data_IF_071391670767
#
_entry.id   IF_071391670767
#
_cell.length_a   1.000
_cell.length_b   1.000
_cell.length_c   1.000
_cell.angle_alpha   90.00
_cell.angle_beta   90.00
_cell.angle_gamma   90.00
#
_symmetry.space_group_name_H-M   'P 1'
#
loop_
_entity.id
_entity.type
_entity.pdbx_description
1 polymer ?
2 non-polymer ?
3 water ?
#
# COMPACT_ATOMS: atom_id res chain seq x y z
N UNK A 16 2.69 24.64 -13.27
CA UNK A 16 1.42 25.35 -13.31
C UNK A 16 0.28 24.57 -12.70
N UNK A 17 0.33 23.24 -12.82
CA UNK A 17 -0.67 22.32 -12.29
C UNK A 17 -0.42 22.00 -10.81
N UNK A 18 -1.47 22.13 -9.99
CA UNK A 18 -1.45 21.86 -8.55
C UNK A 18 -1.40 20.37 -8.20
N UNK A 19 -2.03 19.53 -9.03
CA UNK A 19 -2.07 18.07 -8.79
C UNK A 19 -1.58 17.27 -9.98
N UNK A 20 -0.97 16.10 -9.71
CA UNK A 20 -0.53 15.15 -10.74
C UNK A 20 -1.39 13.87 -10.62
N UNK A 21 -1.95 13.41 -11.75
CA UNK A 21 -2.86 12.26 -11.80
C UNK A 21 -2.24 11.06 -12.50
N UNK A 22 -2.07 9.97 -11.76
CA UNK A 22 -1.45 8.73 -12.24
C UNK A 22 -2.44 7.57 -12.31
N UNK A 23 -2.60 6.99 -13.51
CA UNK A 23 -3.45 5.82 -13.76
C UNK A 23 -2.64 4.61 -13.30
N UNK A 24 -3.09 3.93 -12.25
CA UNK A 24 -2.32 2.83 -11.69
C UNK A 24 -2.74 1.51 -12.30
N UNK A 25 -2.16 1.19 -13.46
CA UNK A 25 -2.41 -0.06 -14.22
C UNK A 25 -2.04 -1.29 -13.42
N UNK A 26 -1.02 -1.16 -12.57
CA UNK A 26 -0.58 -2.22 -11.67
C UNK A 26 -1.54 -2.49 -10.52
N UNK A 27 -2.67 -1.75 -10.44
CA UNK A 27 -3.69 -1.91 -9.40
C UNK A 27 -5.07 -2.10 -10.03
N UNK A 28 -5.90 -2.98 -9.45
CA UNK A 28 -7.26 -3.28 -9.88
C UNK A 28 -8.19 -3.43 -8.70
N UNK A 29 -9.49 -3.34 -8.95
CA UNK A 29 -10.54 -3.46 -7.95
C UNK A 29 -11.35 -4.73 -8.07
N UNK A 30 -11.86 -5.17 -6.91
CA UNK A 30 -12.76 -6.30 -6.75
C UNK A 30 -13.93 -5.80 -5.91
N UNK A 31 -15.17 -6.14 -6.31
CA UNK A 31 -16.36 -5.78 -5.56
C UNK A 31 -16.74 -6.92 -4.63
N UNK A 32 -16.87 -6.62 -3.33
CA UNK A 32 -17.26 -7.59 -2.29
C UNK A 32 -18.59 -7.12 -1.69
N UNK A 33 -19.71 -7.77 -2.11
CA UNK A 33 -21.08 -7.43 -1.71
C UNK A 33 -21.76 -8.57 -0.92
N UNK A 34 -23.02 -8.34 -0.53
CA UNK A 34 -23.82 -9.30 0.20
C UNK A 34 -23.99 -8.92 1.67
N UNK A 35 -24.98 -9.55 2.37
CA UNK A 35 -25.19 -9.20 3.79
C UNK A 35 -24.10 -9.66 4.76
N UNK A 36 -23.18 -10.54 4.30
CA UNK A 36 -22.11 -11.10 5.13
C UNK A 36 -20.70 -10.70 4.68
N UNK A 37 -20.59 -9.72 3.77
CA UNK A 37 -19.32 -9.23 3.25
C UNK A 37 -18.39 -8.70 4.35
N UNK A 38 -18.96 -8.05 5.40
CA UNK A 38 -18.19 -7.51 6.52
C UNK A 38 -17.58 -8.60 7.43
N UNK A 39 -18.34 -9.53 8.08
CA UNK A 39 -17.69 -10.55 8.93
C UNK A 39 -16.74 -11.49 8.17
N UNK A 40 -17.00 -11.68 6.87
CA UNK A 40 -16.22 -12.51 5.96
C UNK A 40 -14.84 -11.91 5.75
N UNK A 41 -14.77 -10.62 5.36
CA UNK A 41 -13.50 -9.91 5.15
C UNK A 41 -12.73 -9.69 6.44
N UNK A 42 -13.45 -9.47 7.57
CA UNK A 42 -12.85 -9.26 8.90
C UNK A 42 -11.94 -10.41 9.38
N UNK A 43 -12.32 -11.64 9.07
CA UNK A 43 -11.55 -12.82 9.47
C UNK A 43 -10.36 -13.12 8.58
N UNK A 44 -10.19 -12.38 7.49
CA UNK A 44 -9.10 -12.60 6.53
C UNK A 44 -8.11 -11.44 6.45
N UNK A 45 -8.47 -10.29 7.03
CA UNK A 45 -7.66 -9.08 6.96
C UNK A 45 -7.05 -8.68 8.29
N UNK A 46 -5.96 -7.91 8.25
CA UNK A 46 -5.21 -7.45 9.43
C UNK A 46 -5.86 -6.28 10.17
N UNK A 47 -6.82 -5.61 9.53
CA UNK A 47 -7.44 -4.44 10.09
C UNK A 47 -8.95 -4.55 10.19
N UNK A 48 -9.54 -3.53 10.82
CA UNK A 48 -10.97 -3.31 10.93
C UNK A 48 -11.37 -2.78 9.55
N UNK A 49 -12.66 -2.87 9.20
CA UNK A 49 -13.17 -2.45 7.89
C UNK A 49 -13.57 -0.97 7.88
N UNK A 50 -13.22 -0.21 6.81
CA UNK A 50 -13.61 1.22 6.78
C UNK A 50 -15.12 1.41 6.55
N UNK A 51 -15.89 1.30 7.62
CA UNK A 51 -17.34 1.43 7.57
C UNK A 51 -17.73 2.90 7.69
N UNK A 52 -18.34 3.50 6.63
CA UNK A 52 -18.76 4.92 6.73
C UNK A 52 -19.83 5.11 7.79
N UNK A 53 -19.79 6.26 8.50
CA UNK A 53 -20.71 6.64 9.58
C UNK A 53 -22.17 6.55 9.13
N UNK A 54 -23.11 6.04 9.98
CA UNK A 54 -24.52 5.94 9.56
C UNK A 54 -25.11 7.31 9.18
N UNK A 55 -25.62 7.40 7.94
CA UNK A 55 -26.20 8.62 7.37
C UNK A 55 -27.48 9.04 8.10
N UNK A 56 -27.53 10.31 8.54
CA UNK A 56 -28.63 10.91 9.30
C UNK A 56 -29.34 12.06 8.56
N UNK A 57 -30.62 12.32 8.92
CA UNK A 57 -31.56 13.34 8.39
C UNK A 57 -31.93 13.14 6.90
N UNK A 58 -30.92 12.94 6.04
CA UNK A 58 -31.05 12.69 4.61
C UNK A 58 -30.23 11.48 4.18
N UNK A 59 -29.68 11.47 2.92
CA UNK A 59 -28.89 10.34 2.43
C UNK A 59 -27.73 10.68 1.43
N UNK A 60 -26.71 11.51 1.77
CA UNK A 60 -25.63 11.77 0.80
C UNK A 60 -24.67 10.56 0.69
N UNK A 61 -24.40 10.05 -0.54
CA UNK A 61 -23.51 8.87 -0.66
C UNK A 61 -22.09 9.12 -0.16
N UNK A 62 -21.62 8.24 0.74
CA UNK A 62 -20.31 8.36 1.37
C UNK A 62 -19.41 7.16 1.13
N UNK A 63 -18.10 7.39 1.25
CA UNK A 63 -17.07 6.38 1.11
C UNK A 63 -16.05 6.59 2.20
N UNK A 64 -15.46 5.48 2.69
CA UNK A 64 -14.42 5.47 3.70
C UNK A 64 -13.32 4.53 3.25
N UNK A 65 -12.05 4.95 3.38
CA UNK A 65 -10.87 4.17 2.97
C UNK A 65 -10.07 3.63 4.16
N UNK A 66 -9.57 2.40 3.99
CA UNK A 66 -8.74 1.71 4.95
C UNK A 66 -7.62 0.94 4.29
N UNK A 67 -6.57 0.62 5.05
CA UNK A 67 -5.42 -0.16 4.59
C UNK A 67 -5.37 -1.43 5.40
N UNK A 68 -4.90 -2.51 4.78
CA UNK A 68 -4.76 -3.83 5.38
C UNK A 68 -3.95 -4.75 4.48
N UNK A 69 -3.51 -5.87 5.06
CA UNK A 69 -2.90 -6.97 4.33
C UNK A 69 -3.74 -8.21 4.57
N UNK A 70 -3.73 -9.11 3.59
CA UNK A 70 -4.28 -10.44 3.67
C UNK A 70 -3.02 -11.25 3.98
N UNK A 71 -2.98 -11.91 5.15
CA UNK A 71 -1.82 -12.72 5.53
C UNK A 71 -2.08 -14.18 5.25
N UNK A 72 -1.00 -14.99 5.25
CA UNK A 72 -1.10 -16.44 5.15
C UNK A 72 -1.16 -16.96 6.61
N UNK A 73 -1.33 -18.28 6.81
CA UNK A 73 -1.42 -18.90 8.14
C UNK A 73 -0.11 -18.75 8.96
N UNK A 74 1.05 -18.59 8.29
CA UNK A 74 2.34 -18.40 8.95
C UNK A 74 2.64 -16.93 9.31
N UNK A 75 1.62 -16.07 9.25
CA UNK A 75 1.68 -14.65 9.58
C UNK A 75 2.42 -13.75 8.60
N UNK A 76 2.66 -14.22 7.37
CA UNK A 76 3.38 -13.45 6.34
C UNK A 76 2.40 -12.80 5.37
N UNK A 77 2.78 -11.63 4.82
CA UNK A 77 1.96 -10.86 3.89
C UNK A 77 1.75 -11.60 2.58
N UNK A 78 0.49 -11.73 2.17
CA UNK A 78 0.16 -12.31 0.88
C UNK A 78 -0.05 -11.14 -0.06
N UNK A 79 -1.03 -10.26 0.26
CA UNK A 79 -1.39 -9.11 -0.57
C UNK A 79 -1.62 -7.83 0.24
N UNK A 80 -1.17 -6.68 -0.27
CA UNK A 80 -1.44 -5.36 0.33
C UNK A 80 -2.73 -4.86 -0.31
N UNK A 81 -3.68 -4.40 0.48
CA UNK A 81 -4.97 -3.99 -0.07
C UNK A 81 -5.48 -2.67 0.51
N UNK A 82 -6.11 -1.87 -0.34
CA UNK A 82 -6.77 -0.63 0.07
C UNK A 82 -8.26 -0.96 -0.02
N UNK A 83 -8.94 -0.81 1.11
CA UNK A 83 -10.35 -1.12 1.26
C UNK A 83 -11.18 0.12 1.15
N UNK A 84 -12.29 0.04 0.44
CA UNK A 84 -13.22 1.16 0.28
C UNK A 84 -14.60 0.69 0.71
N UNK A 85 -15.05 1.21 1.84
CA UNK A 85 -16.37 0.93 2.38
C UNK A 85 -17.40 1.80 1.69
N UNK A 86 -18.35 1.17 1.00
CA UNK A 86 -19.36 1.90 0.25
C UNK A 86 -20.71 2.01 0.96
N UNK A 87 -21.32 3.21 0.87
CA UNK A 87 -22.60 3.56 1.44
C UNK A 87 -23.44 4.31 0.40
N UNK A 88 -24.70 3.87 0.23
CA UNK A 88 -25.66 4.46 -0.70
C UNK A 88 -27.08 4.29 -0.14
N UNK A 89 -27.83 5.42 -0.03
CA UNK A 89 -29.20 5.52 0.50
C UNK A 89 -29.28 5.10 1.98
N UNK A 90 -28.33 5.60 2.82
CA UNK A 90 -28.17 5.37 4.27
C UNK A 90 -27.79 3.91 4.64
N UNK A 91 -27.69 3.02 3.64
CA UNK A 91 -27.34 1.60 3.81
C UNK A 91 -26.00 1.25 3.18
N UNK A 92 -25.35 0.19 3.69
CA UNK A 92 -24.04 -0.27 3.19
C UNK A 92 -24.19 -0.93 1.81
N UNK A 93 -23.55 -0.30 0.80
CA UNK A 93 -23.56 -0.71 -0.61
C UNK A 93 -22.65 -1.92 -0.88
N UNK A 94 -21.65 -2.12 -0.01
CA UNK A 94 -20.67 -3.20 -0.10
C UNK A 94 -19.25 -2.69 0.09
N UNK A 95 -18.27 -3.38 -0.54
CA UNK A 95 -16.85 -3.01 -0.44
C UNK A 95 -16.09 -3.15 -1.76
N UNK A 96 -15.05 -2.34 -1.93
CA UNK A 96 -14.14 -2.40 -3.06
C UNK A 96 -12.77 -2.72 -2.49
N UNK A 97 -12.10 -3.75 -3.06
CA UNK A 97 -10.76 -4.17 -2.63
C UNK A 97 -9.78 -3.81 -3.74
N UNK A 98 -8.81 -2.94 -3.42
CA UNK A 98 -7.78 -2.55 -4.36
C UNK A 98 -6.53 -3.40 -4.09
N UNK A 99 -6.13 -4.23 -5.07
CA UNK A 99 -4.97 -5.09 -4.98
C UNK A 99 -4.08 -4.93 -6.20
N UNK A 100 -2.91 -5.61 -6.19
CA UNK A 100 -1.97 -5.70 -7.29
C UNK A 100 -2.66 -6.47 -8.42
N UNK A 101 -2.54 -5.96 -9.66
CA UNK A 101 -3.14 -6.54 -10.85
C UNK A 101 -2.73 -7.99 -11.10
N UNK A 102 -1.46 -8.33 -10.83
CA UNK A 102 -0.90 -9.67 -11.00
C UNK A 102 -1.41 -10.70 -9.97
N UNK A 103 -2.04 -10.26 -8.87
CA UNK A 103 -2.57 -11.19 -7.86
C UNK A 103 -4.11 -11.08 -7.68
N UNK A 104 -4.82 -10.57 -8.69
CA UNK A 104 -6.28 -10.46 -8.67
C UNK A 104 -6.90 -11.87 -8.58
N UNK A 105 -6.42 -12.79 -9.43
CA UNK A 105 -6.85 -14.17 -9.52
C UNK A 105 -6.58 -14.97 -8.26
N UNK A 106 -5.32 -14.91 -7.75
CA UNK A 106 -4.87 -15.58 -6.53
C UNK A 106 -5.70 -15.15 -5.33
N UNK A 107 -6.01 -13.82 -5.23
CA UNK A 107 -6.85 -13.24 -4.19
C UNK A 107 -8.30 -13.73 -4.30
N UNK A 108 -8.85 -13.78 -5.53
CA UNK A 108 -10.20 -14.26 -5.83
C UNK A 108 -10.35 -15.72 -5.43
N UNK A 109 -9.28 -16.52 -5.63
CA UNK A 109 -9.24 -17.94 -5.25
C UNK A 109 -9.11 -18.06 -3.73
N UNK A 110 -8.30 -17.19 -3.10
CA UNK A 110 -8.10 -17.14 -1.65
C UNK A 110 -9.41 -16.79 -0.94
N UNK A 111 -10.18 -15.83 -1.50
CA UNK A 111 -11.48 -15.42 -0.96
C UNK A 111 -12.51 -16.52 -1.15
N UNK A 112 -12.46 -17.26 -2.29
CA UNK A 112 -13.35 -18.39 -2.60
C UNK A 112 -13.18 -19.53 -1.59
N UNK A 113 -11.92 -19.81 -1.20
CA UNK A 113 -11.50 -20.82 -0.24
C UNK A 113 -12.16 -20.64 1.15
N UNK A 114 -12.61 -19.41 1.47
CA UNK A 114 -13.23 -19.04 2.74
C UNK A 114 -14.69 -18.56 2.67
N UNK A 115 -15.27 -18.40 1.45
CA UNK A 115 -16.64 -17.88 1.28
C UNK A 115 -17.73 -18.95 1.33
N UNK A 116 -17.25 -20.19 1.35
CA UNK A 116 -18.01 -21.45 1.11
C UNK A 116 -19.35 -21.50 1.87
N UNK A 117 -19.38 -21.11 3.14
CA UNK A 117 -20.54 -21.11 4.07
C UNK A 117 -21.28 -19.77 4.26
N UNK A 118 -20.94 -18.69 3.51
CA UNK A 118 -21.59 -17.39 3.71
C UNK A 118 -22.13 -16.66 2.48
N UNK A 119 -23.11 -15.76 2.72
CA UNK A 119 -23.79 -14.91 1.73
C UNK A 119 -22.89 -13.74 1.35
N UNK A 120 -21.99 -13.97 0.38
CA UNK A 120 -21.03 -12.99 -0.12
C UNK A 120 -20.68 -13.24 -1.60
N UNK A 121 -20.58 -12.16 -2.39
CA UNK A 121 -20.22 -12.20 -3.80
C UNK A 121 -18.95 -11.41 -4.06
N UNK A 122 -17.92 -12.07 -4.63
CA UNK A 122 -16.64 -11.48 -5.02
C UNK A 122 -16.56 -11.51 -6.55
N UNK A 123 -16.42 -10.34 -7.18
CA UNK A 123 -16.34 -10.20 -8.65
C UNK A 123 -15.39 -9.06 -9.03
N UNK A 124 -14.67 -9.12 -10.18
CA UNK A 124 -13.81 -7.99 -10.55
C UNK A 124 -14.67 -6.76 -10.90
N UNK A 125 -14.16 -5.57 -10.58
CA UNK A 125 -14.86 -4.32 -10.84
C UNK A 125 -14.08 -3.48 -11.90
N UNK A 126 -14.09 -3.86 -13.22
CA UNK A 126 -13.32 -3.09 -14.21
C UNK A 126 -13.95 -1.74 -14.56
N UNK A 127 -15.22 -1.52 -14.14
CA UNK A 127 -16.04 -0.32 -14.29
C UNK A 127 -15.28 0.93 -13.82
N UNK A 128 -14.56 0.81 -12.68
CA UNK A 128 -13.73 1.87 -12.12
C UNK A 128 -12.26 1.53 -12.27
N UNK A 129 -11.42 2.54 -12.56
CA UNK A 129 -9.97 2.39 -12.68
C UNK A 129 -9.30 3.06 -11.49
N UNK A 130 -8.15 2.53 -11.07
CA UNK A 130 -7.38 3.07 -9.95
C UNK A 130 -6.45 4.18 -10.43
N UNK A 131 -6.51 5.34 -9.76
CA UNK A 131 -5.68 6.50 -10.00
C UNK A 131 -5.17 7.00 -8.66
N UNK A 132 -4.01 7.67 -8.69
CA UNK A 132 -3.41 8.31 -7.53
C UNK A 132 -3.31 9.80 -7.88
N UNK A 133 -3.64 10.67 -6.90
CA UNK A 133 -3.62 12.11 -7.06
C UNK A 133 -2.64 12.66 -6.02
N UNK A 134 -1.50 13.12 -6.51
CA UNK A 134 -0.43 13.65 -5.67
C UNK A 134 -0.31 15.16 -5.82
N UNK A 135 -0.10 15.91 -4.71
CA UNK A 135 0.08 17.36 -4.86
C UNK A 135 1.47 17.64 -5.44
N UNK A 136 1.50 18.36 -6.58
CA UNK A 136 2.74 18.70 -7.31
C UNK A 136 3.71 19.52 -6.46
N UNK A 137 3.16 20.43 -5.62
CA UNK A 137 3.95 21.29 -4.73
C UNK A 137 4.53 20.50 -3.55
N UNK A 138 5.89 20.34 -3.47
CA UNK A 138 6.47 19.62 -2.34
C UNK A 138 6.48 20.48 -1.07
N UNK A 139 6.11 19.88 0.08
CA UNK A 139 5.99 20.51 1.41
C UNK A 139 4.78 21.47 1.52
N UNK A 140 4.54 22.29 0.48
CA UNK A 140 3.45 23.26 0.38
C UNK A 140 2.09 22.56 0.35
N UNK A 141 1.09 23.14 1.03
CA UNK A 141 -0.25 22.49 1.10
C UNK A 141 -1.28 23.26 0.26
N UNK A 142 -1.92 22.56 -0.68
CA UNK A 142 -2.96 23.13 -1.56
C UNK A 142 -2.49 24.37 -2.30
N UNK A 143 -3.31 25.41 -2.32
CA UNK A 143 -4.79 25.26 -2.38
C UNK A 143 -5.31 25.88 -3.68
N UNK A 144 -6.09 25.16 -4.49
CA UNK A 144 -5.83 23.76 -4.96
C UNK A 144 -6.37 22.72 -3.97
N UNK A 145 -7.18 23.15 -3.00
CA UNK A 145 -7.76 22.21 -2.00
C UNK A 145 -8.66 21.20 -2.71
N UNK A 146 -8.63 19.94 -2.26
CA UNK A 146 -9.42 18.84 -2.87
C UNK A 146 -10.50 18.40 -1.87
N UNK A 147 -11.70 18.07 -2.36
CA UNK A 147 -12.79 17.64 -1.51
C UNK A 147 -13.12 16.17 -1.77
N UNK A 148 -13.40 15.41 -0.70
CA UNK A 148 -13.75 13.99 -0.79
C UNK A 148 -15.03 13.78 -1.59
N UNK A 149 -14.95 12.95 -2.65
CA UNK A 149 -16.07 12.62 -3.53
C UNK A 149 -16.41 11.13 -3.40
N UNK A 150 -17.70 10.79 -3.48
CA UNK A 150 -18.17 9.41 -3.34
C UNK A 150 -19.33 9.05 -4.28
N UNK A 151 -19.90 7.86 -4.10
CA UNK A 151 -21.02 7.34 -4.89
C UNK A 151 -20.59 6.71 -6.21
N UNK A 152 -21.56 6.50 -7.11
CA UNK A 152 -21.36 5.91 -8.44
C UNK A 152 -20.55 6.82 -9.35
N UNK A 153 -19.94 6.24 -10.41
CA UNK A 153 -19.10 6.86 -11.44
C UNK A 153 -17.71 7.30 -10.97
N UNK A 154 -17.59 7.86 -9.73
CA UNK A 154 -16.31 8.31 -9.17
C UNK A 154 -16.24 8.35 -7.63
N UNK A 155 -15.05 8.01 -7.10
CA UNK A 155 -14.69 8.04 -5.67
C UNK A 155 -13.32 8.74 -5.57
N UNK A 156 -13.25 9.82 -4.80
CA UNK A 156 -12.03 10.59 -4.54
C UNK A 156 -11.88 10.62 -3.03
N UNK A 157 -10.80 9.99 -2.56
CA UNK A 157 -10.59 9.79 -1.13
C UNK A 157 -9.13 9.84 -0.74
N UNK A 158 -8.87 10.28 0.48
CA UNK A 158 -7.52 10.36 1.01
C UNK A 158 -6.92 8.95 1.11
N UNK A 159 -5.64 8.80 0.71
CA UNK A 159 -4.93 7.52 0.80
C UNK A 159 -4.90 7.12 2.30
N UNK A 160 -5.42 5.95 2.72
CA UNK A 160 -5.45 5.68 4.18
C UNK A 160 -4.09 5.38 4.84
N UNK A 161 -3.04 5.15 4.04
CA UNK A 161 -1.71 4.82 4.55
C UNK A 161 -0.97 6.01 5.15
N UNK A 162 -0.98 7.14 4.43
CA UNK A 162 -0.31 8.37 4.82
C UNK A 162 -0.68 9.49 3.90
N UNK A 163 -0.75 10.73 4.47
CA UNK A 163 -1.01 11.99 3.76
C UNK A 163 0.00 12.22 2.65
N UNK A 164 1.21 11.66 2.80
CA UNK A 164 2.29 11.73 1.83
C UNK A 164 1.93 10.97 0.54
N UNK A 165 0.94 10.08 0.59
CA UNK A 165 0.48 9.33 -0.59
C UNK A 165 -0.70 9.99 -1.31
N UNK A 166 -1.03 11.23 -0.91
CA UNK A 166 -2.09 12.03 -1.48
C UNK A 166 -3.46 11.40 -1.44
N UNK A 167 -4.13 11.35 -2.61
CA UNK A 167 -5.48 10.82 -2.73
C UNK A 167 -5.57 9.65 -3.72
N UNK A 168 -6.60 8.80 -3.54
CA UNK A 168 -6.98 7.70 -4.42
C UNK A 168 -8.20 8.16 -5.21
N UNK A 169 -8.16 7.99 -6.54
CA UNK A 169 -9.27 8.33 -7.42
C UNK A 169 -9.73 7.09 -8.18
N UNK A 170 -10.95 6.65 -7.91
CA UNK A 170 -11.60 5.48 -8.52
C UNK A 170 -12.61 6.04 -9.49
N UNK A 171 -12.32 5.93 -10.81
CA UNK A 171 -13.17 6.54 -11.84
C UNK A 171 -13.16 5.76 -13.14
N UNK A 172 -14.28 5.89 -13.88
CA UNK A 172 -14.47 5.32 -15.22
C UNK A 172 -13.90 6.31 -16.25
N UNK A 173 -13.73 7.58 -15.84
CA UNK A 173 -13.24 8.69 -16.67
C UNK A 173 -11.73 8.97 -16.46
N UNK A 174 -11.25 10.12 -16.95
CA UNK A 174 -9.85 10.56 -16.84
C UNK A 174 -9.65 11.33 -15.54
N UNK A 175 -8.47 11.17 -14.94
CA UNK A 175 -8.07 11.80 -13.69
C UNK A 175 -8.16 13.32 -13.70
N UNK A 176 -7.44 14.03 -14.62
CA UNK A 176 -7.49 15.51 -14.63
C UNK A 176 -8.86 16.14 -14.89
N UNK A 177 -9.82 15.38 -15.48
CA UNK A 177 -11.17 15.86 -15.80
C UNK A 177 -11.99 16.18 -14.55
N UNK A 178 -11.72 15.48 -13.44
CA UNK A 178 -12.40 15.69 -12.16
C UNK A 178 -11.58 16.57 -11.21
N UNK A 179 -10.25 16.44 -11.25
CA UNK A 179 -9.33 17.18 -10.38
C UNK A 179 -9.02 18.59 -10.92
N UNK A 180 -9.43 19.67 -10.20
CA UNK A 180 -9.14 21.03 -10.68
C UNK A 180 -7.67 21.38 -10.47
N UNK A 181 -7.02 21.82 -11.55
CA UNK A 181 -5.59 22.10 -11.57
C UNK A 181 -4.77 20.83 -11.64
N UNK A 182 -5.41 19.75 -12.10
CA UNK A 182 -4.81 18.44 -12.26
C UNK A 182 -4.34 18.20 -13.67
N UNK A 183 -3.20 17.52 -13.79
CA UNK A 183 -2.60 17.17 -15.07
C UNK A 183 -2.17 15.72 -15.00
N UNK A 184 -2.02 15.07 -16.14
CA UNK A 184 -1.57 13.68 -16.21
C UNK A 184 -0.15 13.58 -15.71
N UNK A 185 0.09 12.54 -14.95
CA UNK A 185 1.40 12.25 -14.40
C UNK A 185 2.03 11.06 -15.06
N UNK A 186 3.35 11.11 -15.18
CA UNK A 186 4.18 10.04 -15.69
C UNK A 186 4.26 9.06 -14.52
N UNK A 187 3.86 7.79 -14.77
CA UNK A 187 3.86 6.70 -13.81
C UNK A 187 5.21 6.47 -13.13
N UNK A 188 6.33 6.91 -13.77
CA UNK A 188 7.68 6.83 -13.21
C UNK A 188 7.75 7.70 -11.94
N UNK A 189 7.20 8.93 -12.01
CA UNK A 189 7.18 9.90 -10.91
C UNK A 189 6.38 9.40 -9.71
N UNK A 190 5.32 8.60 -9.95
CA UNK A 190 4.52 8.03 -8.87
C UNK A 190 5.36 7.00 -8.09
N UNK A 191 5.98 6.03 -8.80
CA UNK A 191 6.81 5.00 -8.17
C UNK A 191 8.07 5.59 -7.55
N UNK A 192 8.64 6.64 -8.17
CA UNK A 192 9.80 7.35 -7.66
C UNK A 192 9.43 8.03 -6.33
N UNK A 193 8.19 8.58 -6.24
CA UNK A 193 7.64 9.25 -5.06
C UNK A 193 7.47 8.26 -3.90
N UNK A 194 6.94 7.06 -4.19
CA UNK A 194 6.75 5.96 -3.23
C UNK A 194 8.09 5.50 -2.65
N UNK A 195 9.09 5.24 -3.50
CA UNK A 195 10.40 4.80 -3.05
C UNK A 195 11.11 5.87 -2.22
N UNK A 196 11.00 7.15 -2.62
CA UNK A 196 11.55 8.28 -1.87
C UNK A 196 10.85 8.47 -0.51
N UNK A 197 9.52 8.17 -0.44
CA UNK A 197 8.75 8.24 0.81
C UNK A 197 8.77 6.93 1.64
N UNK A 198 9.33 5.85 1.09
CA UNK A 198 9.41 4.56 1.76
C UNK A 198 8.08 3.85 1.83
N UNK A 199 7.22 4.06 0.82
CA UNK A 199 5.88 3.48 0.76
C UNK A 199 5.91 2.20 -0.07
N UNK A 200 5.79 1.02 0.59
CA UNK A 200 5.71 -0.24 -0.18
C UNK A 200 4.30 -0.42 -0.76
N UNK A 201 4.25 -0.93 -1.98
CA UNK A 201 3.04 -1.22 -2.72
C UNK A 201 3.33 -2.26 -3.79
N UNK A 202 2.60 -3.36 -3.74
CA UNK A 202 2.73 -4.41 -4.73
C UNK A 202 3.58 -5.60 -4.36
N UNK A 203 3.49 -6.64 -5.20
CA UNK A 203 4.13 -7.96 -5.08
C UNK A 203 5.67 -7.90 -5.12
N UNK A 204 6.27 -6.86 -5.75
CA UNK A 204 7.73 -6.72 -5.78
C UNK A 204 8.23 -6.18 -4.43
N UNK A 205 7.57 -5.14 -3.88
CA UNK A 205 7.88 -4.55 -2.57
C UNK A 205 7.49 -5.49 -1.43
N UNK A 206 6.43 -6.26 -1.63
CA UNK A 206 5.90 -7.15 -0.61
C UNK A 206 5.72 -8.54 -1.22
N UNK A 207 6.80 -9.35 -1.35
CA UNK A 207 6.68 -10.66 -1.99
C UNK A 207 5.71 -11.55 -1.24
N UNK A 208 4.64 -12.04 -1.91
CA UNK A 208 3.65 -12.88 -1.23
C UNK A 208 4.28 -14.09 -0.54
N UNK A 209 3.99 -14.24 0.76
CA UNK A 209 4.50 -15.32 1.60
C UNK A 209 5.94 -15.20 2.06
N UNK A 210 6.59 -14.05 1.78
CA UNK A 210 7.98 -13.78 2.16
C UNK A 210 8.02 -12.55 3.10
N UNK A 211 7.38 -11.44 2.69
CA UNK A 211 7.35 -10.22 3.49
C UNK A 211 6.53 -10.44 4.77
N UNK A 212 7.03 -9.94 5.92
CA UNK A 212 6.33 -10.00 7.20
C UNK A 212 5.62 -8.66 7.36
N UNK A 213 4.32 -8.64 7.79
CA UNK A 213 3.56 -7.37 7.81
C UNK A 213 4.13 -6.21 8.63
N UNK A 214 4.54 -6.46 9.89
CA UNK A 214 5.08 -5.44 10.79
C UNK A 214 6.44 -4.92 10.34
N UNK A 215 7.21 -5.78 9.65
CA UNK A 215 8.51 -5.45 9.07
C UNK A 215 8.28 -4.59 7.81
N UNK A 216 7.08 -4.72 7.23
CA UNK A 216 6.63 -3.99 6.05
C UNK A 216 6.04 -2.63 6.43
N UNK A 217 6.07 -2.31 7.76
CA UNK A 217 5.59 -1.06 8.38
C UNK A 217 4.05 -0.91 8.36
N UNK A 218 3.33 -2.06 8.43
CA UNK A 218 1.86 -2.11 8.43
C UNK A 218 1.21 -1.24 9.51
N UNK A 219 1.81 -1.16 10.72
CA UNK A 219 1.29 -0.33 11.82
C UNK A 219 1.47 1.17 11.57
N UNK A 220 2.63 1.57 11.01
CA UNK A 220 2.94 2.96 10.65
C UNK A 220 2.03 3.47 9.50
N UNK A 221 1.39 2.53 8.76
CA UNK A 221 0.53 2.78 7.60
C UNK A 221 -0.96 2.52 7.87
N UNK A 222 -1.39 2.53 9.16
CA UNK A 222 -2.78 2.33 9.60
C UNK A 222 -3.42 1.05 8.98
N UNK A 223 -2.65 -0.03 8.92
CA UNK A 223 -3.13 -1.27 8.31
C UNK A 223 -3.41 -2.42 9.25
N UNK A 224 -3.25 -2.22 10.57
CA UNK A 224 -3.45 -3.34 11.52
C UNK A 224 -4.14 -2.89 12.79
N UNK A 225 -5.00 -3.76 13.30
CA UNK A 225 -5.75 -3.57 14.54
C UNK A 225 -5.39 -4.66 15.54
N UNK A 226 -5.12 -4.25 16.81
CA UNK A 226 -4.81 -5.16 17.92
C UNK A 226 -5.99 -5.25 18.93
N UNK A 227 -7.05 -4.47 18.67
CA UNK A 227 -8.28 -4.42 19.47
C UNK A 227 -9.42 -5.06 18.65
N UNK A 228 -9.06 -6.01 17.77
CA UNK A 228 -9.97 -6.67 16.84
C UNK A 228 -10.06 -8.18 17.06
N UNK A 229 -11.13 -8.80 16.53
CA UNK A 229 -11.37 -10.23 16.54
C UNK A 229 -10.35 -11.03 15.73
N UNK A 230 -10.56 -12.35 15.67
CA UNK A 230 -9.64 -13.26 14.98
C UNK A 230 -9.57 -13.07 13.47
N UNK A 231 -8.34 -13.24 12.94
CA UNK A 231 -8.03 -13.15 11.52
C UNK A 231 -6.83 -14.04 11.15
N UNK A 232 -6.71 -14.42 9.85
CA UNK A 232 -5.61 -15.26 9.37
C UNK A 232 -4.26 -14.56 9.67
N UNK A 233 -3.44 -15.19 10.50
CA UNK A 233 -2.13 -14.70 10.90
C UNK A 233 -2.08 -13.74 12.08
N UNK A 234 -3.21 -13.58 12.83
CA UNK A 234 -3.31 -12.68 13.98
C UNK A 234 -2.33 -12.98 15.10
N UNK A 235 -2.25 -14.28 15.51
CA UNK A 235 -1.43 -14.79 16.60
C UNK A 235 0.04 -14.36 16.51
N UNK A 236 0.73 -14.68 15.38
CA UNK A 236 2.13 -14.28 15.18
C UNK A 236 2.26 -12.76 15.14
N UNK A 237 1.30 -12.06 14.49
CA UNK A 237 1.29 -10.60 14.36
C UNK A 237 1.27 -9.94 15.73
N UNK A 238 0.30 -10.32 16.59
CA UNK A 238 0.14 -9.80 17.95
C UNK A 238 1.40 -10.03 18.78
N UNK A 239 1.92 -11.27 18.76
CA UNK A 239 3.12 -11.70 19.44
C UNK A 239 4.31 -10.79 19.12
N UNK A 240 4.65 -10.66 17.82
CA UNK A 240 5.77 -9.83 17.33
C UNK A 240 5.64 -8.37 17.79
N UNK A 241 4.43 -7.77 17.62
CA UNK A 241 4.13 -6.40 18.03
C UNK A 241 4.39 -6.16 19.53
N UNK A 242 4.02 -7.14 20.38
CA UNK A 242 4.13 -7.01 21.82
C UNK A 242 5.45 -7.47 22.45
N UNK A 243 6.11 -8.50 21.90
CA UNK A 243 7.36 -9.04 22.46
C UNK A 243 8.55 -8.06 22.42
N UNK A 244 8.57 -7.17 21.42
CA UNK A 244 9.62 -6.17 21.31
C UNK A 244 9.57 -5.27 20.09
N UNK A 245 10.53 -4.34 20.03
CA UNK A 245 10.75 -3.38 18.95
C UNK A 245 11.00 -4.18 17.66
N UNK A 246 10.36 -3.78 16.54
CA UNK A 246 10.55 -4.43 15.24
C UNK A 246 11.99 -4.13 14.79
N UNK A 247 12.85 -5.14 14.87
CA UNK A 247 14.30 -5.08 14.61
C UNK A 247 14.67 -4.86 13.14
N UNK A 248 13.84 -5.37 12.20
CA UNK A 248 14.07 -5.24 10.76
C UNK A 248 12.86 -4.54 10.13
N UNK A 249 13.13 -3.53 9.27
CA UNK A 249 12.07 -2.78 8.58
C UNK A 249 12.45 -2.44 7.16
N UNK A 250 11.44 -2.15 6.33
CA UNK A 250 11.67 -1.68 4.98
C UNK A 250 11.98 -0.20 5.11
N UNK A 251 13.14 0.21 4.57
CA UNK A 251 13.59 1.59 4.60
C UNK A 251 13.80 2.09 3.19
N UNK A 252 13.52 3.39 2.93
CA UNK A 252 13.85 3.94 1.61
C UNK A 252 15.37 4.02 1.45
N UNK A 253 15.86 3.53 0.33
CA UNK A 253 17.28 3.56 0.00
C UNK A 253 17.50 4.34 -1.28
N UNK A 254 18.70 4.92 -1.44
CA UNK A 254 19.12 5.66 -2.62
C UNK A 254 20.56 5.29 -2.94
N UNK A 255 20.81 4.94 -4.20
CA UNK A 255 22.13 4.54 -4.65
C UNK A 255 22.95 5.77 -4.98
N UNK A 256 24.20 5.81 -4.48
CA UNK A 256 25.13 6.93 -4.61
C UNK A 256 26.18 6.70 -5.69
N UNK A 257 26.27 5.47 -6.23
CA UNK A 257 27.21 5.07 -7.27
C UNK A 257 26.47 4.53 -8.52
N UNK A 258 27.05 4.62 -9.75
CA UNK A 258 26.34 4.11 -10.94
C UNK A 258 25.90 2.65 -10.82
N UNK A 259 24.70 2.33 -11.34
CA UNK A 259 24.13 1.00 -11.26
C UNK A 259 24.44 0.14 -12.49
N UNK A 260 24.50 -1.22 -12.36
CA UNK A 260 24.77 -2.06 -13.54
C UNK A 260 23.62 -2.06 -14.56
N UNK A 261 23.90 -2.53 -15.79
CA UNK A 261 22.96 -2.60 -16.92
C UNK A 261 21.67 -3.36 -16.57
N UNK A 262 21.80 -4.49 -15.85
CA UNK A 262 20.68 -5.32 -15.40
C UNK A 262 19.92 -4.63 -14.25
N UNK A 263 20.69 -4.00 -13.36
CA UNK A 263 20.19 -3.32 -12.17
C UNK A 263 20.57 -4.08 -10.91
N UNK A 264 19.86 -3.82 -9.79
CA UNK A 264 20.13 -4.51 -8.53
C UNK A 264 19.18 -5.72 -8.39
N UNK A 265 19.76 -6.92 -8.12
CA UNK A 265 19.05 -8.20 -7.95
C UNK A 265 18.01 -8.05 -6.82
N UNK A 266 16.73 -8.49 -7.05
CA UNK A 266 15.65 -8.29 -6.05
C UNK A 266 15.86 -8.80 -4.61
N UNK A 267 16.98 -9.47 -4.32
CA UNK A 267 17.28 -9.95 -2.98
C UNK A 267 18.70 -9.69 -2.54
N UNK A 268 19.39 -8.73 -3.20
CA UNK A 268 20.79 -8.37 -2.96
C UNK A 268 21.07 -7.92 -1.53
N UNK A 269 22.08 -8.51 -0.92
CA UNK A 269 22.54 -8.27 0.44
C UNK A 269 23.12 -6.86 0.62
N UNK A 270 22.69 -6.16 1.69
CA UNK A 270 23.16 -4.83 2.06
C UNK A 270 24.25 -5.05 3.10
N UNK A 271 25.45 -4.55 2.80
CA UNK A 271 26.62 -4.75 3.65
C UNK A 271 27.17 -3.45 4.17
N UNK A 272 27.81 -3.51 5.35
CA UNK A 272 28.50 -2.38 5.95
C UNK A 272 29.96 -2.41 5.42
N UNK A 273 30.80 -1.43 5.82
CA UNK A 273 32.20 -1.34 5.38
C UNK A 273 33.04 -2.61 5.63
N UNK A 274 32.68 -3.42 6.65
CA UNK A 274 33.39 -4.66 7.03
C UNK A 274 32.88 -5.94 6.32
N UNK A 275 31.69 -5.88 5.73
CA UNK A 275 31.11 -7.03 5.02
C UNK A 275 30.02 -7.76 5.79
N UNK A 276 29.50 -7.16 6.87
CA UNK A 276 28.44 -7.74 7.68
C UNK A 276 27.07 -7.47 7.02
N UNK A 277 26.26 -8.55 6.83
CA UNK A 277 24.91 -8.50 6.25
C UNK A 277 24.01 -7.72 7.21
N UNK A 278 23.64 -6.50 6.83
CA UNK A 278 22.81 -5.63 7.67
C UNK A 278 21.39 -5.48 7.09
N UNK A 279 21.21 -5.95 5.86
CA UNK A 279 19.94 -5.86 5.17
C UNK A 279 19.87 -6.56 3.84
N UNK A 280 18.72 -6.42 3.17
CA UNK A 280 18.45 -7.01 1.86
C UNK A 280 17.63 -6.07 0.99
N UNK A 281 18.10 -5.85 -0.25
CA UNK A 281 17.38 -5.01 -1.20
C UNK A 281 16.09 -5.70 -1.54
N UNK A 282 15.02 -4.93 -1.58
CA UNK A 282 13.72 -5.50 -1.87
C UNK A 282 13.39 -5.23 -3.34
N UNK A 283 13.01 -4.00 -3.65
CA UNK A 283 12.63 -3.56 -5.00
C UNK A 283 12.80 -2.06 -5.10
N UNK A 284 12.89 -1.58 -6.33
CA UNK A 284 13.04 -0.17 -6.60
C UNK A 284 12.78 0.16 -8.04
N UNK A 285 13.15 1.39 -8.39
CA UNK A 285 13.00 1.97 -9.72
C UNK A 285 14.10 3.02 -9.81
N UNK A 286 14.90 2.95 -10.86
CA UNK A 286 16.00 3.89 -11.07
C UNK A 286 17.06 3.79 -9.98
N UNK A 287 17.39 4.94 -9.34
CA UNK A 287 18.39 5.02 -8.27
C UNK A 287 17.78 5.00 -6.85
N UNK A 288 16.50 4.62 -6.73
CA UNK A 288 15.78 4.57 -5.46
C UNK A 288 15.05 3.25 -5.27
N UNK A 289 14.73 2.92 -4.02
CA UNK A 289 14.03 1.70 -3.70
C UNK A 289 13.82 1.46 -2.22
N UNK A 290 13.54 0.21 -1.87
CA UNK A 290 13.36 -0.22 -0.47
C UNK A 290 14.29 -1.37 -0.14
N UNK A 291 14.75 -1.42 1.11
CA UNK A 291 15.60 -2.50 1.62
C UNK A 291 15.18 -2.86 3.02
N UNK A 292 15.10 -4.17 3.30
CA UNK A 292 14.75 -4.68 4.61
C UNK A 292 16.04 -4.62 5.40
N UNK A 293 16.14 -3.67 6.31
CA UNK A 293 17.36 -3.42 7.06
C UNK A 293 17.14 -3.52 8.55
N UNK A 294 18.21 -3.92 9.27
CA UNK A 294 18.22 -3.92 10.72
C UNK A 294 18.31 -2.43 11.11
N UNK A 295 17.18 -1.88 11.62
CA UNK A 295 17.01 -0.48 12.03
C UNK A 295 18.19 0.13 12.80
N UNK A 296 18.88 -0.70 13.62
CA UNK A 296 20.03 -0.31 14.44
C UNK A 296 21.25 -0.01 13.57
N UNK A 297 21.39 -0.70 12.42
CA UNK A 297 22.52 -0.58 11.50
C UNK A 297 22.12 0.07 10.16
N UNK A 298 21.64 1.33 10.20
CA UNK A 298 21.24 2.09 8.99
C UNK A 298 22.04 3.40 8.85
N UNK A 299 22.85 3.77 9.86
CA UNK A 299 23.67 4.99 9.82
C UNK A 299 24.95 4.81 9.02
N UNK A 300 25.90 4.01 9.55
CA UNK A 300 27.21 3.70 8.97
C UNK A 300 27.22 3.38 7.48
N UNK A 301 28.33 3.70 6.74
CA UNK A 301 28.36 3.47 5.28
C UNK A 301 27.91 2.09 4.80
N UNK A 302 26.89 2.07 3.92
CA UNK A 302 26.28 0.85 3.35
C UNK A 302 26.58 0.69 1.86
N UNK A 303 26.62 -0.57 1.38
CA UNK A 303 26.85 -0.93 -0.03
C UNK A 303 26.29 -2.31 -0.40
N UNK A 304 26.26 -2.65 -1.71
CA UNK A 304 25.82 -3.93 -2.28
C UNK A 304 26.93 -4.40 -3.24
N UNK A 305 27.24 -5.72 -3.33
CA UNK A 305 28.28 -6.21 -4.27
C UNK A 305 27.81 -6.18 -5.73
N UNK A 306 28.73 -5.84 -6.68
CA UNK A 306 28.44 -5.74 -8.11
C UNK A 306 29.35 -6.59 -9.03
N UNK A 307 30.64 -6.18 -9.21
CA UNK A 307 31.58 -6.89 -10.08
C UNK A 307 32.97 -7.06 -9.48
N UNK A 308 33.65 -5.94 -9.12
CA UNK A 308 35.00 -5.96 -8.54
C UNK A 308 34.95 -6.45 -7.07
N UNK A 309 33.91 -6.04 -6.33
CA UNK A 309 33.69 -6.46 -4.95
C UNK A 309 33.30 -5.40 -3.94
N UNK A 310 33.51 -4.10 -4.27
CA UNK A 310 33.22 -2.97 -3.36
C UNK A 310 31.98 -2.14 -3.72
N UNK A 311 31.80 -1.81 -5.02
CA UNK A 311 30.66 -1.03 -5.56
C UNK A 311 29.42 -1.90 -5.45
N UNK A 312 28.17 -1.36 -5.30
CA UNK A 312 27.63 0.01 -5.35
C UNK A 312 27.26 0.55 -3.95
N UNK A 313 27.58 1.85 -3.66
CA UNK A 313 27.25 2.54 -2.41
C UNK A 313 25.75 2.85 -2.34
N UNK A 314 25.19 2.83 -1.12
CA UNK A 314 23.78 3.02 -0.83
C UNK A 314 23.57 3.89 0.43
N UNK A 315 22.48 4.70 0.45
CA UNK A 315 22.10 5.54 1.59
C UNK A 315 20.70 5.19 2.11
N UNK A 316 20.58 4.89 3.42
CA UNK A 316 19.30 4.55 4.04
C UNK A 316 18.72 5.77 4.75
N UNK A 317 17.39 5.95 4.63
CA UNK A 317 16.69 7.08 5.20
C UNK A 317 15.48 6.68 6.05
N UNK A 318 15.07 7.55 6.98
CA UNK A 318 13.90 7.33 7.83
C UNK A 318 12.76 8.24 7.29
N UNK A 319 11.63 7.68 6.77
CA UNK A 319 10.52 8.55 6.30
C UNK A 319 10.00 9.48 7.38
N UNK A 320 9.75 10.75 7.01
CA UNK A 320 9.28 11.83 7.90
C UNK A 320 7.84 11.64 8.41
N UNK A 321 7.04 10.78 7.74
CA UNK A 321 5.64 10.53 8.10
C UNK A 321 5.47 9.39 9.13
N UNK A 322 6.59 8.73 9.50
CA UNK A 322 6.62 7.66 10.49
C UNK A 322 6.60 8.22 11.92
N UNK A 323 6.10 7.48 12.92
CA UNK A 323 6.22 7.94 14.31
C UNK A 323 7.69 7.83 14.76
#
# INVERSE_FOLDING_TARGET
>A
GLAHSSCSPGGDPTAGAAWACFRLDGRTLLRVRGPDAAPFLLGLLTNELPLPSPAAAGAPPAARAGYAHFLNVQGRTLYDVILYGLQEHSEVSGFLLECDSSVQGALQKHLALYRIRRKVTVEPHPELRVWAVLPSSPEACGAASLQERAGAAAILIRDPRTARMGWRLLTQDEGPALVPGGRLGDLWDYHQHRYLQGVPEGVRDLPPGVALPLESNLAFMNGVSFTKGCYIGQELTARTHHMGVIRKRLFPVRFLDPLPTSGITPGATVLTASGQTVGKFRAGQGNVGLALLWSEKIKGPLHIRASEGAQVALAASVPDWWPTVSK
#
